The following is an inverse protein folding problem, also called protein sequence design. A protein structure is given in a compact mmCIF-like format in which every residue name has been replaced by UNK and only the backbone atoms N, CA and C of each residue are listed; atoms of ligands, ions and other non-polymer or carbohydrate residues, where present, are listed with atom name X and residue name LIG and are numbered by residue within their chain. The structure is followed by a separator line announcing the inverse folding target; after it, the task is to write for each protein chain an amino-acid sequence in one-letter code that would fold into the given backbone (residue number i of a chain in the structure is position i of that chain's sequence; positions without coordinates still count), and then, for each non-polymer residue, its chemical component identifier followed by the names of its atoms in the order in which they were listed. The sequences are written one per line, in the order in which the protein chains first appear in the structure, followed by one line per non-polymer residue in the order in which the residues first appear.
data_IF_257248821117
#
_entry.id   IF_257248821117
#
_cell.length_a   1.000
_cell.length_b   1.000
_cell.length_c   1.000
_cell.angle_alpha   90.00
_cell.angle_beta   90.00
_cell.angle_gamma   90.00
#
_symmetry.space_group_name_H-M   'P 1'
#
loop_
_entity.id
_entity.type
_entity.pdbx_description
1 polymer ?
#
# COMPACT_ATOMS: atom_id res chain seq x y z
N UNK A 1 -1.23 0.35 -19.79
CA UNK A 1 -1.86 1.12 -18.60
C UNK A 1 -2.35 -0.02 -18.00
N UNK A 2 -1.60 -0.14 -16.38
CA UNK A 2 -2.10 -1.27 -15.22
C UNK A 2 -2.98 -0.72 -14.68
N UNK A 3 -3.63 -1.83 -14.02
CA UNK A 3 -4.09 -1.24 -12.37
C UNK A 3 -3.74 -2.22 -11.64
N UNK A 4 -3.01 -1.44 -10.42
CA UNK A 4 -2.87 -2.65 -8.80
C UNK A 4 -3.96 -2.84 -8.00
N UNK A 5 -4.89 -3.93 -8.20
CA UNK A 5 -5.95 -4.43 -7.55
C UNK A 5 -5.64 -5.07 -6.02
N UNK A 6 -5.46 -3.90 -4.90
CA UNK A 6 -4.91 -4.96 -3.01
C UNK A 6 -6.37 -4.67 -2.52
N UNK A 7 -6.16 -5.54 -1.84
CA UNK A 7 -7.08 -5.53 -0.13
C UNK A 7 -6.67 -5.71 1.13
N UNK A 8 -7.30 -5.39 2.10
CA UNK A 8 -6.20 -5.49 3.28
C UNK A 8 -6.00 -6.79 3.90
N UNK A 9 -7.28 -7.72 3.94
CA UNK A 9 -6.91 -9.47 4.08
C UNK A 9 -6.71 -9.71 2.46
N UNK A 10 -5.78 -11.29 2.85
CA UNK A 10 -5.55 -12.34 1.96
C UNK A 10 -6.90 -13.02 0.97
N UNK A 11 -7.61 -13.12 1.80
CA UNK A 11 -8.78 -13.54 1.54
C UNK A 11 -9.63 -12.53 0.51
N UNK A 12 -9.52 -11.15 1.25
CA UNK A 12 -10.25 -10.32 0.40
C UNK A 12 -9.39 -9.82 -1.10
N UNK A 13 -8.36 -9.91 -0.68
CA UNK A 13 -7.49 -9.62 -2.33
C UNK A 13 -7.48 -11.25 -3.06
N UNK A 14 -7.73 -11.79 -2.91
CA UNK A 14 -7.66 -13.40 -3.54
C UNK A 14 -8.95 -12.96 -4.76
N UNK A 15 -10.42 -12.17 -3.29
CA UNK A 15 -11.55 -12.54 -4.58
C UNK A 15 -11.90 -11.34 -5.91
N UNK A 16 -10.71 -10.57 -5.85
CA UNK A 16 -10.70 -9.22 -6.30
C UNK A 16 -9.72 -9.70 -7.54
N UNK A 17 -9.25 -11.02 -7.39
CA UNK A 17 -7.65 -11.27 -8.29
C UNK A 17 -6.55 -10.46 -8.19
N UNK A 18 -6.43 -9.68 -6.94
CA UNK A 18 -5.30 -8.80 -6.54
C UNK A 18 -4.73 -9.41 -5.35
N UNK A 19 -3.81 -8.65 -4.72
CA UNK A 19 -2.46 -8.49 -3.83
C UNK A 19 -3.26 -8.01 -2.53
N UNK A 20 -2.04 -8.62 -1.44
CA UNK A 20 -2.23 -7.31 -0.39
C UNK A 20 -1.58 -6.56 -0.07
N UNK A 21 -1.61 -5.19 -0.14
CA UNK A 21 -0.41 -3.96 -0.06
C UNK A 21 0.80 -4.57 0.30
N UNK A 22 0.88 -5.19 1.61
CA UNK A 22 2.13 -5.87 2.07
C UNK A 22 3.14 -6.81 1.14
N UNK A 23 2.17 -7.59 0.39
CA UNK A 23 3.01 -8.23 -1.07
C UNK A 23 3.00 -7.67 -1.77
N UNK A 24 1.97 -7.21 -2.63
CA UNK A 24 2.08 -6.49 -3.65
C UNK A 24 3.72 -4.95 -3.56
N UNK A 25 3.77 -4.43 -2.64
CA UNK A 25 4.76 -3.36 -1.99
C UNK A 25 6.14 -3.78 -1.59
N UNK A 26 6.03 -4.89 -1.17
CA UNK A 26 6.72 -5.43 -0.46
C UNK A 26 7.35 -5.23 1.41
N UNK A 27 5.76 -4.20 1.79
CA UNK A 27 6.04 -3.86 3.67
C UNK A 27 6.46 -4.80 4.41
N UNK A 28 7.19 -3.90 5.31
CA UNK A 28 7.27 -4.99 6.44
C UNK A 28 6.19 -5.41 7.39
N UNK A 29 6.20 -6.44 7.94
CA UNK A 29 4.83 -7.45 8.85
C UNK A 29 4.98 -6.55 10.39
N UNK A 30 6.07 -6.29 10.65
CA UNK A 30 6.09 -5.81 11.80
C UNK A 30 6.25 -4.34 11.93
N UNK A 31 5.13 -3.86 12.36
CA UNK A 31 4.65 -2.42 12.92
C UNK A 31 6.21 -1.91 14.00
N UNK A 32 6.19 -2.47 14.45
CA UNK A 32 7.70 -2.33 15.29
C UNK A 32 9.17 -1.90 15.38
N UNK A 33 9.71 -2.28 14.26
CA UNK A 33 10.58 -1.35 13.75
C UNK A 33 10.34 0.35 13.15
N UNK A 34 11.02 0.61 14.16
CA UNK A 34 11.54 2.38 13.96
C UNK A 34 12.02 2.47 12.22
N UNK A 35 12.39 1.39 11.92
CA UNK A 35 13.48 1.91 10.30
C UNK A 35 12.25 1.31 9.57
N UNK A 36 11.95 2.22 8.72
CA UNK A 36 11.39 1.93 7.32
C UNK A 36 12.44 1.37 6.32
N UNK A 37 13.11 -0.15 6.54
CA UNK A 37 14.26 -0.03 5.58
C UNK A 37 14.10 0.47 4.38
N UNK A 38 15.36 0.82 3.47
CA UNK A 38 15.19 1.23 2.08
C UNK A 38 15.49 -0.21 1.29
N UNK A 39 14.90 -0.65 0.56
CA UNK A 39 14.61 -1.24 -0.45
C UNK A 39 16.06 -2.00 -1.04
N UNK A 40 16.35 -3.42 -1.30
CA UNK A 40 17.68 -3.97 -2.15
C UNK A 40 17.76 -3.23 -3.27
N UNK A 41 18.57 -3.27 -3.93
CA UNK A 41 18.84 -2.91 -5.38
C UNK A 41 18.04 -3.56 -6.21
N UNK A 42 18.19 -4.85 -6.05
CA UNK A 42 17.68 -6.11 -6.60
C UNK A 42 16.03 -5.99 -6.49
N UNK A 43 15.04 -6.14 -5.27
CA UNK A 43 13.54 -5.52 -5.04
C UNK A 43 13.25 -4.63 -6.05
N UNK A 44 14.15 -3.61 -5.63
CA UNK A 44 13.73 -1.94 -6.56
C UNK A 44 14.08 -2.26 -8.32
N UNK A 45 14.83 -2.84 -8.49
CA UNK A 45 14.59 -3.53 -10.10
C UNK A 45 13.70 -3.62 -10.53
N UNK A 46 13.61 -5.04 -8.97
CA UNK A 46 11.86 -6.02 -10.12
C UNK A 46 11.01 -5.33 -9.85
N UNK A 47 10.70 -3.96 -8.60
CA UNK A 47 9.39 -3.18 -8.54
C UNK A 47 9.61 -2.14 -10.15
N UNK A 48 10.64 -1.42 -10.54
CA UNK A 48 10.75 -1.03 -11.69
C UNK A 48 10.14 -1.91 -12.94
N UNK A 49 10.22 -2.83 -13.13
CA UNK A 49 9.96 -3.88 -14.12
C UNK A 49 8.61 -4.23 -14.26
N UNK A 50 7.92 -4.43 -12.80
CA UNK A 50 6.40 -4.53 -12.69
C UNK A 50 5.23 -3.35 -12.93
N UNK A 51 6.10 -2.45 -12.11
CA UNK A 51 5.41 -1.05 -12.12
C UNK A 51 5.73 -0.18 -13.39
N UNK A 52 6.23 -0.33 -14.64
CA UNK A 52 6.72 0.38 -15.63
C UNK A 52 5.81 1.24 -16.02
N UNK A 53 4.04 0.47 -15.84
CA UNK A 53 3.10 1.28 -16.98
C UNK A 53 2.12 1.57 -16.08
N UNK A 54 1.86 1.40 -14.67
CA UNK A 54 1.36 1.16 -13.32
C UNK A 54 0.89 2.89 -13.27
N UNK A 55 -0.69 3.09 -13.38
CA UNK A 55 -1.25 4.38 -13.47
C UNK A 55 -2.13 4.33 -12.37
N UNK A 56 -2.87 3.26 -11.66
CA UNK A 56 -3.56 3.48 -11.07
C UNK A 56 -3.47 2.48 -9.43
N UNK A 57 -3.84 2.50 -8.43
CA UNK A 57 -3.98 1.50 -7.52
C UNK A 57 -5.27 1.78 -6.85
N UNK A 58 -6.00 0.65 -6.90
CA UNK A 58 -7.20 0.14 -6.10
C UNK A 58 -7.11 -0.35 -4.29
N UNK A 59 -7.45 0.48 -3.42
CA UNK A 59 -7.24 -0.28 -2.22
C UNK A 59 -8.87 -0.78 -1.98
N UNK A 60 -9.18 -1.66 -1.29
CA UNK A 60 -10.63 -2.02 -1.07
C UNK A 60 -10.18 -2.74 0.36
N UNK A 61 -11.45 -2.42 1.57
CA UNK A 61 -11.23 -2.97 2.75
C UNK A 61 -10.41 -1.52 3.59
N UNK A 62 -10.62 -0.53 2.81
CA UNK A 62 -9.56 0.69 3.85
C UNK A 62 -10.39 0.74 4.97
N UNK A 63 -10.95 0.88 5.65
CA UNK A 63 -11.45 0.84 6.92
C UNK A 63 -10.16 -0.11 7.76
N UNK A 64 -10.25 -0.93 7.45
CA UNK A 64 -8.79 -2.00 8.39
C UNK A 64 -7.62 -1.52 8.00
N UNK A 65 -6.88 -0.94 7.01
CA UNK A 65 -5.65 -0.28 6.69
C UNK A 65 -5.65 1.01 7.18
N UNK A 66 -4.53 0.87 8.26
CA UNK A 66 -4.52 2.16 9.72
C UNK A 66 -3.44 3.29 8.71
N UNK A 67 -3.41 4.39 9.60
CA UNK A 67 -2.75 5.49 8.62
C UNK A 67 -1.26 5.13 8.74
N UNK A 68 -0.77 4.36 10.01
CA UNK A 68 0.61 4.33 9.61
C UNK A 68 1.47 3.06 8.42
N UNK A 69 0.02 2.02 8.02
CA UNK A 69 -0.26 1.81 6.92
C UNK A 69 0.10 2.18 5.94
N UNK A 70 -0.81 3.05 5.82
CA UNK A 70 -0.90 3.76 4.24
C UNK A 70 0.34 5.05 4.80
N UNK A 71 0.47 5.52 4.93
CA UNK A 71 2.04 6.13 5.04
C UNK A 71 3.35 5.39 4.74
N UNK A 72 3.28 4.06 4.85
CA UNK A 72 4.24 3.22 4.57
C UNK A 72 4.16 2.92 3.36
N UNK A 73 2.66 2.79 2.56
CA UNK A 73 2.42 2.74 1.02
C UNK A 73 3.00 3.57 0.57
N UNK A 74 2.74 4.89 0.50
CA UNK A 74 3.22 6.18 0.04
C UNK A 74 4.83 6.03 0.55
N UNK A 75 5.83 5.79 1.67
CA UNK A 75 6.81 5.77 1.22
C UNK A 75 7.20 5.19 0.21
N UNK A 76 6.88 3.69 0.26
CA UNK A 76 7.18 2.87 -0.28
C UNK A 76 7.41 3.18 -2.34
N UNK A 77 6.13 3.44 -2.35
CA UNK A 77 5.69 4.57 -3.86
C UNK A 77 7.03 5.63 -3.79
N UNK A 78 7.29 6.28 -3.07
CA UNK A 78 8.52 7.20 -3.37
C UNK A 78 9.81 6.24 -3.56
N UNK A 79 10.02 5.35 -3.05
CA UNK A 79 11.28 4.66 -3.49
C UNK A 79 11.06 4.06 -4.79
N UNK A 80 10.24 3.46 -4.72
CA UNK A 80 10.01 2.73 -6.57
C UNK A 80 9.99 3.74 -7.50
N UNK A 81 9.04 4.65 -7.65
CA UNK A 81 8.86 5.84 -8.28
C UNK A 81 10.22 6.96 -8.57
N UNK A 82 10.49 7.28 -7.49
CA UNK A 82 12.01 7.99 -7.22
C UNK A 82 11.45 9.15 -7.00
N UNK A 83 10.26 9.39 -6.59
CA UNK A 83 9.48 10.62 -6.82
C UNK A 83 9.11 11.02 -5.08
N UNK A 84 8.53 12.40 -4.70
CA UNK A 84 8.40 12.69 -3.58
C UNK A 84 6.62 13.47 -3.56
N UNK A 85 6.03 13.27 -5.06
CA UNK A 85 4.34 13.36 -5.34
C UNK A 85 3.56 12.10 -4.10
N UNK A 86 2.71 12.54 -3.70
CA UNK A 86 1.89 11.78 -3.13
C UNK A 86 1.08 10.52 -4.03
N UNK A 87 1.27 9.50 -3.13
CA UNK A 87 1.10 8.31 -3.68
C UNK A 87 2.40 8.00 -4.70
N UNK A 88 3.20 8.34 -5.17
CA UNK A 88 4.68 8.16 -6.24
C UNK A 88 4.12 8.74 -7.36
N UNK A 89 3.14 10.05 -7.19
CA UNK A 89 2.21 10.27 -8.62
C UNK A 89 1.67 9.45 -8.84
N UNK A 90 1.26 8.72 -8.29
CA UNK A 90 0.10 7.37 -8.91
C UNK A 90 -1.70 7.98 -8.56
N UNK A 91 -2.72 7.91 -9.36
CA UNK A 91 -4.15 7.80 -9.04
C UNK A 91 -4.34 6.55 -7.72
N UNK A 92 -4.73 6.93 -6.71
CA UNK A 92 -5.13 6.00 -5.37
C UNK A 92 -6.99 5.98 -5.58
N UNK A 93 -7.55 4.66 -5.85
CA UNK A 93 -8.80 4.91 -5.21
C UNK A 93 -8.93 3.60 -4.32
N UNK A 94 -9.44 4.69 -2.99
CA UNK A 94 -9.46 3.78 -1.38
C UNK A 94 -11.20 3.53 -2.01
N UNK A 95 -11.67 1.84 -1.43
CA UNK A 95 -13.30 1.69 -0.96
C UNK A 95 -13.05 1.22 0.20
N UNK A 96 -14.44 1.38 1.07
CA UNK A 96 -14.73 0.27 2.37
C UNK A 96 -15.63 1.28 3.07
N UNK A 97 -16.08 0.63 4.04
CA UNK A 97 -16.99 1.22 5.38
C UNK A 97 -16.20 0.93 6.13
N UNK A 98 -15.95 2.58 7.26
CA UNK A 98 -15.46 2.55 8.27
C UNK A 98 -16.18 2.51 9.16
N UNK A 99 -17.36 1.89 9.33
CA UNK A 99 -18.49 1.33 10.59
C UNK A 99 -18.02 -0.43 10.38
N UNK A 100 -17.41 -0.56 9.80
CA UNK A 100 -17.10 -2.35 9.95
C UNK A 100 -16.41 -2.18 11.09
N UNK A 101 -14.59 -2.76 10.66
CA UNK A 101 -13.77 -3.08 11.64
C UNK A 101 -12.99 -2.02 11.84
N UNK A 102 -12.26 -1.73 12.96
CA UNK A 102 -11.07 -0.74 12.84
C UNK A 102 -10.16 -1.12 12.31
N UNK A 103 -8.90 -0.73 12.24
CA UNK A 103 -7.50 -0.66 11.99
C UNK A 103 -6.66 -1.89 13.28
N UNK A 104 -6.02 -3.08 13.15
CA UNK A 104 -5.52 -3.56 14.08
C UNK A 104 -4.27 -2.69 14.53
N UNK A 105 -4.17 -2.01 15.61
CA UNK A 105 -2.59 -2.31 16.19
C UNK A 105 -2.34 -0.68 15.60
N UNK A 106 -3.38 0.45 14.70
CA UNK A 106 -3.25 1.89 14.00
C UNK A 106 -4.15 2.27 14.47
N UNK A 107 -3.83 3.37 14.26
CA UNK A 107 -5.58 4.38 13.74
C UNK A 107 -5.96 4.74 12.73
N UNK A 108 -7.34 5.44 12.75
CA UNK A 108 -8.11 5.18 11.22
C UNK A 108 -7.43 6.31 10.25
N UNK A 109 -7.30 5.90 9.14
CA UNK A 109 -6.51 6.94 8.53
C UNK A 109 -7.10 8.47 7.97
N UNK A 110 -8.12 8.61 8.56
CA UNK A 110 -9.13 9.83 8.63
C UNK A 110 -8.27 10.88 9.81
N UNK A 111 -7.36 10.30 10.81
CA UNK A 111 -7.27 10.64 11.96
C UNK A 111 -6.38 11.49 11.85
N UNK A 112 -6.13 12.43 12.59
CA UNK A 112 -4.59 13.51 12.69
C UNK A 112 -3.97 12.80 13.65
N UNK A 113 -2.63 12.53 13.41
CA UNK A 113 -1.49 12.06 14.68
C UNK A 113 -1.40 13.96 15.29
#
# INVERSE_FOLDING_TARGET
MSVLLSSYSGLAAFNLNGTTPHSALALPITQASSNFNMLSDEISHKFVLIFFDLQLIIIDEISKVGARTLHQIDQRLWQIFKTSKACGGLSVITVGDFNQLKPTGDSYVFEAD
#
